data_IF_554477969077
#
_entry.id   IF_554477969077
#
_cell.length_a   1.000
_cell.length_b   1.000
_cell.length_c   1.000
_cell.angle_alpha   90.00
_cell.angle_beta   90.00
_cell.angle_gamma   90.00
#
_symmetry.space_group_name_H-M   'P 1'
#
loop_
_entity.id
_entity.type
_entity.pdbx_description
1 polymer ?
#
# COMPACT_ATOMS: atom_id res chain seq x y z
N UNK A 1 -37.38 5.45 13.37
CA UNK A 1 -37.47 4.90 14.42
C UNK A 1 -35.75 5.19 14.28
N UNK A 2 -34.97 5.16 15.93
CA UNK A 2 -33.85 5.08 16.04
C UNK A 2 -32.80 3.89 15.00
N UNK A 3 -33.45 2.37 14.89
CA UNK A 3 -33.05 1.55 14.48
C UNK A 3 -33.00 1.51 12.72
N UNK A 4 -34.02 2.45 12.05
CA UNK A 4 -34.08 2.74 11.02
C UNK A 4 -33.07 3.82 10.75
N UNK A 5 -32.84 4.97 11.66
CA UNK A 5 -31.64 5.57 11.28
C UNK A 5 -30.29 4.96 11.43
N UNK A 6 -30.11 3.97 12.33
CA UNK A 6 -28.68 3.26 12.45
C UNK A 6 -28.56 2.28 10.96
N UNK A 7 -29.47 1.66 10.56
CA UNK A 7 -29.07 0.91 9.19
C UNK A 7 -29.12 2.22 8.16
N UNK A 8 -29.58 2.74 8.32
CA UNK A 8 -29.25 4.27 6.92
C UNK A 8 -28.11 4.54 6.67
N UNK A 9 -27.59 4.80 8.09
CA UNK A 9 -26.23 4.97 8.68
C UNK A 9 -25.33 4.27 8.13
N UNK A 10 -25.12 2.89 8.78
CA UNK A 10 -24.72 2.09 8.37
C UNK A 10 -24.55 1.36 6.92
N UNK A 11 -25.43 1.92 5.93
CA UNK A 11 -25.59 1.15 4.64
C UNK A 11 -24.59 2.56 3.68
N UNK A 12 -25.41 3.89 4.56
CA UNK A 12 -24.10 4.99 3.70
C UNK A 12 -22.80 4.59 3.91
N UNK A 13 -22.38 4.40 4.86
CA UNK A 13 -20.80 4.32 5.52
C UNK A 13 -20.38 3.15 4.23
N UNK A 14 -20.90 2.13 3.51
CA UNK A 14 -20.55 1.00 2.30
C UNK A 14 -20.66 1.74 1.75
N UNK A 15 -21.68 2.71 1.38
CA UNK A 15 -21.50 3.48 0.14
C UNK A 15 -20.52 4.62 -0.35
N UNK A 16 -19.84 5.24 1.00
CA UNK A 16 -18.64 6.40 1.15
C UNK A 16 -17.65 4.71 0.81
N UNK A 17 -17.34 4.01 1.54
CA UNK A 17 -15.96 3.25 1.55
C UNK A 17 -16.12 2.77 0.38
N UNK A 18 -16.89 2.28 -1.21
CA UNK A 18 -16.79 1.91 -2.44
C UNK A 18 -16.51 3.50 -2.74
N UNK A 19 -16.85 4.42 -2.53
CA UNK A 19 -16.47 5.86 -3.19
C UNK A 19 -14.60 6.11 -2.88
N UNK A 20 -14.50 5.67 -2.22
CA UNK A 20 -13.07 5.77 -1.80
C UNK A 20 -12.11 4.61 -2.12
N UNK A 21 -12.86 3.29 -2.02
CA UNK A 21 -11.73 2.68 -3.12
C UNK A 21 -12.01 2.66 -4.59
N UNK A 22 -12.98 3.28 -5.00
CA UNK A 22 -13.26 3.31 -6.79
C UNK A 22 -11.96 4.64 -6.98
N UNK A 23 -11.61 5.56 -6.47
CA UNK A 23 -10.87 6.95 -6.20
C UNK A 23 -9.53 6.23 -6.11
N UNK A 24 -8.94 4.90 -5.41
CA UNK A 24 -8.57 4.66 -5.32
C UNK A 24 -7.40 3.87 -6.32
N UNK A 25 -8.76 2.83 -6.49
CA UNK A 25 -8.29 1.87 -7.86
C UNK A 25 -8.23 3.26 -9.24
N UNK A 26 -8.99 4.25 -9.04
CA UNK A 26 -8.48 5.15 -9.86
C UNK A 26 -6.98 5.97 -10.03
N UNK A 27 -6.89 6.00 -8.58
CA UNK A 27 -5.52 6.87 -8.75
C UNK A 27 -4.48 5.76 -9.27
N UNK A 28 -4.22 4.27 -8.64
CA UNK A 28 -3.64 3.44 -9.49
C UNK A 28 -3.78 3.06 -11.24
N UNK A 29 -5.05 2.87 -11.19
CA UNK A 29 -4.79 3.24 -12.94
C UNK A 29 -4.64 4.22 -13.96
N UNK A 30 -4.73 5.42 -13.14
CA UNK A 30 -4.00 6.74 -13.98
C UNK A 30 -2.17 6.21 -13.83
N UNK A 31 -1.62 5.31 -12.77
CA UNK A 31 -0.61 5.25 -12.54
C UNK A 31 0.13 4.34 -13.41
N UNK A 32 -1.02 3.27 -13.74
CA UNK A 32 -0.73 2.29 -14.31
C UNK A 32 -0.25 2.67 -15.74
N UNK A 33 -1.61 3.08 -16.70
CA UNK A 33 -1.57 3.70 -18.15
C UNK A 33 -0.95 5.24 -18.57
N UNK A 34 -1.14 6.24 -17.92
CA UNK A 34 -1.13 7.83 -17.94
C UNK A 34 -0.23 8.04 -17.29
N UNK A 35 1.32 7.44 -16.68
CA UNK A 35 2.01 7.83 -15.82
C UNK A 35 3.46 7.85 -16.46
N UNK A 36 4.71 8.38 -15.58
CA UNK A 36 5.66 7.71 -15.91
C UNK A 36 6.20 7.45 -15.03
N UNK A 37 5.95 6.34 -14.05
CA UNK A 37 6.20 5.84 -12.75
C UNK A 37 7.26 4.73 -12.83
N UNK A 38 7.82 4.30 -14.40
CA UNK A 38 8.89 3.03 -14.00
C UNK A 38 10.32 4.04 -14.65
N UNK A 39 9.90 5.15 -15.06
CA UNK A 39 11.24 6.41 -15.57
C UNK A 39 11.69 6.80 -14.33
N UNK A 40 10.48 7.46 -13.48
CA UNK A 40 10.51 8.17 -12.40
C UNK A 40 11.39 7.54 -10.86
N UNK A 41 10.80 5.32 -11.20
CA UNK A 41 11.77 4.68 -10.17
C UNK A 41 13.32 4.37 -10.53
N UNK A 42 13.83 4.59 -12.12
CA UNK A 42 15.06 4.61 -12.45
C UNK A 42 15.73 6.01 -11.92
N UNK A 43 15.39 7.31 -12.08
CA UNK A 43 16.05 8.85 -11.65
C UNK A 43 14.94 9.81 -10.70
N UNK A 44 14.76 9.09 -9.50
CA UNK A 44 13.40 9.75 -8.42
C UNK A 44 13.84 11.23 -8.55
N UNK A 45 14.79 11.60 -8.64
CA UNK A 45 15.74 13.06 -7.95
C UNK A 45 15.53 14.14 -9.90
N UNK A 46 15.99 13.08 -10.45
CA UNK A 46 15.73 14.17 -11.31
C UNK A 46 14.35 14.78 -12.00
N UNK A 47 13.64 13.19 -12.58
CA UNK A 47 12.47 13.26 -13.47
C UNK A 47 11.21 13.81 -12.14
N UNK A 48 10.43 14.62 -12.87
CA UNK A 48 8.84 14.85 -11.92
C UNK A 48 7.69 13.65 -12.04
N UNK A 49 7.12 13.70 -11.20
CA UNK A 49 6.03 12.88 -11.28
C UNK A 49 4.89 13.29 -11.92
N UNK A 50 4.48 12.58 -12.91
CA UNK A 50 3.09 12.52 -13.74
C UNK A 50 2.34 11.75 -13.55
N UNK A 51 1.07 11.58 -13.78
CA UNK A 51 -0.25 10.63 -13.76
C UNK A 51 -1.39 10.98 -14.34
N UNK A 52 -0.91 12.18 -15.19
CA UNK A 52 -2.06 12.96 -15.92
C UNK A 52 -1.64 13.19 -17.26
N UNK A 53 -2.55 13.17 -18.34
CA UNK A 53 -2.32 13.69 -19.91
C UNK A 53 -3.21 13.74 -20.17
N UNK A 54 -3.47 15.15 -20.58
CA UNK A 54 -4.56 16.37 -21.20
C UNK A 54 -4.60 15.70 -23.08
N UNK A 55 -5.56 15.57 -23.55
CA UNK A 55 -5.91 15.08 -24.89
C UNK A 55 -5.81 16.55 -25.66
N UNK A 56 -5.16 16.32 -26.99
CA UNK A 56 -4.87 17.34 -27.73
C UNK A 56 -6.35 18.25 -28.28
N UNK A 57 -7.38 18.83 -27.88
CA UNK A 57 -8.59 19.03 -29.13
C UNK A 57 -8.84 20.43 -29.27
N UNK A 58 -8.03 21.44 -28.53
CA UNK A 58 -8.32 22.72 -28.54
C UNK A 58 -6.42 23.58 -28.18
N UNK A 59 -5.68 22.90 -28.09
CA UNK A 59 -4.43 23.93 -27.98
C UNK A 59 -4.33 23.51 -26.24
N UNK A 60 -4.93 22.91 -25.44
CA UNK A 60 -4.84 22.74 -23.96
C UNK A 60 -3.84 21.80 -23.58
N UNK A 61 -3.23 20.58 -24.87
CA UNK A 61 -2.33 19.78 -24.23
C UNK A 61 -0.97 21.01 -24.45
N UNK A 62 -1.03 22.04 -24.05
CA UNK A 62 0.12 22.99 -23.92
C UNK A 62 0.28 22.48 -22.32
N UNK A 63 -1.09 21.61 -21.55
CA UNK A 63 -0.45 21.70 -19.77
C UNK A 63 -0.06 20.55 -20.09
N UNK A 64 0.46 19.81 -20.82
CA UNK A 64 1.56 18.45 -21.13
C UNK A 64 2.93 18.80 -21.07
N UNK A 65 3.27 19.15 -19.62
CA UNK A 65 4.87 19.85 -20.13
C UNK A 65 5.51 19.08 -19.81
N UNK A 66 7.05 19.03 -20.41
CA UNK A 66 8.35 18.15 -20.21
C UNK A 66 8.41 17.46 -18.98
N UNK A 67 8.09 16.19 -18.47
CA UNK A 67 8.37 16.11 -16.87
C UNK A 67 9.67 14.88 -16.70
N UNK A 68 10.04 15.35 -17.67
CA UNK A 68 11.55 14.13 -17.79
C UNK A 68 11.40 12.92 -18.43
N UNK A 69 12.21 11.93 -18.35
CA UNK A 69 12.03 10.28 -18.52
C UNK A 69 11.22 10.19 -20.26
N UNK A 70 11.27 10.80 -20.98
CA UNK A 70 10.71 10.95 -22.44
C UNK A 70 9.32 11.10 -22.37
N UNK A 71 8.28 11.72 -21.07
CA UNK A 71 7.32 12.15 -20.73
C UNK A 71 6.69 13.19 -20.87
N UNK A 72 5.19 13.40 -21.65
CA UNK A 72 5.00 14.90 -21.14
C UNK A 72 3.39 14.88 -20.86
N UNK A 73 3.40 15.42 -19.66
CA UNK A 73 1.65 15.74 -18.97
C UNK A 73 1.66 16.33 -18.31
N UNK A 74 1.14 16.69 -16.84
CA UNK A 74 0.77 17.16 -15.76
C UNK A 74 1.55 17.10 -14.72
N UNK A 75 2.24 17.38 -14.58
CA UNK A 75 2.91 17.42 -12.96
C UNK A 75 2.17 16.68 -11.67
N UNK A 76 2.39 15.94 -10.65
CA UNK A 76 1.40 15.78 -10.13
C UNK A 76 2.00 16.01 -8.67
N UNK A 77 1.45 16.17 -7.63
CA UNK A 77 1.97 16.44 -6.18
C UNK A 77 1.18 15.46 -4.62
N UNK A 78 0.33 14.71 -5.31
CA UNK A 78 -0.04 13.65 -4.43
C UNK A 78 0.76 12.93 -3.25
N UNK A 79 1.82 12.55 -4.29
CA UNK A 79 3.15 11.86 -4.02
C UNK A 79 2.62 10.08 -3.64
N UNK A 80 1.94 9.95 -5.04
CA UNK A 80 1.68 8.49 -5.21
C UNK A 80 2.79 7.65 -5.32
N UNK A 81 3.83 8.24 -6.10
CA UNK A 81 4.87 7.78 -6.56
C UNK A 81 5.82 7.16 -5.75
N UNK A 82 6.41 7.42 -4.46
CA UNK A 82 7.03 8.26 -3.47
C UNK A 82 6.45 6.63 -2.83
N UNK A 83 5.05 6.78 -2.15
CA UNK A 83 4.03 5.67 -1.78
C UNK A 83 4.05 4.29 -2.19
N UNK A 84 3.87 4.24 -3.52
CA UNK A 84 4.15 2.99 -4.55
C UNK A 84 5.48 2.80 -4.75
N UNK A 85 6.40 3.15 -4.21
CA UNK A 85 8.38 2.92 -3.94
C UNK A 85 8.09 1.98 -2.86
N UNK A 86 8.07 2.86 -2.07
CA UNK A 86 7.63 2.44 -0.83
C UNK A 86 6.90 0.93 -0.12
N UNK A 87 6.04 0.64 -1.25
CA UNK A 87 5.28 -0.82 -1.37
C UNK A 87 6.05 -1.54 -1.81
N UNK A 88 6.93 -1.56 -2.54
CA UNK A 88 7.93 -2.38 -3.38
C UNK A 88 6.99 -2.79 -5.05
N UNK A 89 6.62 -1.76 -5.60
CA UNK A 89 5.96 -1.82 -6.67
C UNK A 89 6.74 -0.89 -7.63
N UNK A 90 7.71 -2.51 -8.70
CA UNK A 90 8.18 -1.80 -9.44
C UNK A 90 7.78 -2.08 -10.95
N UNK A 91 6.52 -1.75 -11.47
CA UNK A 91 5.74 -1.92 -12.91
C UNK A 91 4.77 -1.53 -12.62
N UNK A 92 4.31 -1.13 -14.02
CA UNK A 92 2.65 -0.29 -14.23
C UNK A 92 1.89 -1.98 -14.19
N UNK A 93 2.34 -3.51 -14.42
CA UNK A 93 1.58 -4.28 -14.16
C UNK A 93 0.92 -4.20 -12.78
N UNK A 94 1.60 -4.25 -12.07
CA UNK A 94 1.23 -4.26 -10.41
C UNK A 94 0.50 -3.22 -10.24
N UNK A 95 0.70 -1.83 -10.08
CA UNK A 95 -0.47 -0.88 -10.73
C UNK A 95 -1.58 -1.24 -11.33
N UNK A 96 -1.73 -1.83 -12.26
CA UNK A 96 -2.70 -2.04 -13.15
C UNK A 96 -3.52 -3.08 -11.96
N UNK A 97 -2.73 -4.14 -11.57
CA UNK A 97 -3.78 -5.33 -10.84
C UNK A 97 -3.88 -4.94 -9.35
N UNK A 98 -3.74 -3.47 -8.75
CA UNK A 98 -3.78 -3.29 -7.84
C UNK A 98 -5.28 -2.15 -8.10
N UNK A 99 -5.02 -2.05 -9.06
CA UNK A 99 -6.56 -1.24 -9.29
C UNK A 99 -7.47 -1.98 -9.63
N UNK A 100 -7.60 -2.82 -10.18
CA UNK A 100 -8.40 -4.00 -10.63
C UNK A 100 -8.98 -4.44 -9.45
N UNK A 101 -7.96 -5.09 -8.49
CA UNK A 101 -8.22 -5.18 -7.07
C UNK A 101 -10.04 -4.28 -6.01
N UNK A 102 -8.82 -2.55 -6.36
CA UNK A 102 -9.28 -1.70 -5.29
C UNK A 102 -10.98 -1.64 -6.29
N UNK A 103 -11.15 -1.65 -7.72
CA UNK A 103 -12.68 -1.63 -8.72
C UNK A 103 -13.32 -2.80 -7.96
N UNK A 104 -13.13 -4.28 -8.04
CA UNK A 104 -13.52 -4.73 -6.89
C UNK A 104 -13.93 -5.07 -5.74
N UNK A 105 -12.92 -4.52 -5.08
CA UNK A 105 -13.22 -4.15 -3.27
C UNK A 105 -14.34 -2.93 -3.05
N UNK A 106 -14.61 -1.86 -4.22
CA UNK A 106 -15.67 -0.82 -4.34
C UNK A 106 -16.86 -1.57 -4.92
N UNK A 107 -16.97 -2.44 -6.27
CA UNK A 107 -18.38 -3.46 -6.38
C UNK A 107 -18.95 -4.32 -4.39
N UNK A 108 -17.81 -4.69 -4.15
CA UNK A 108 -18.27 -5.46 -2.74
C UNK A 108 -18.57 -4.30 -1.88
N UNK A 109 -17.93 -3.39 -1.73
CA UNK A 109 -18.52 -2.58 -0.34
C UNK A 109 -20.04 -2.18 -1.18
N UNK A 110 -20.58 -2.05 -2.70
CA UNK A 110 -21.65 -1.48 -2.68
C UNK A 110 -22.58 -2.44 -2.68
N UNK A 111 -22.53 -3.39 -2.60
CA UNK A 111 -23.17 -4.78 -2.08
C UNK A 111 -23.39 -5.41 -1.04
N UNK A 112 -22.72 -4.89 -0.45
CA UNK A 112 -22.28 -4.90 1.25
C UNK A 112 -23.33 -4.13 1.79
N UNK A 113 -23.44 -2.60 1.28
CA UNK A 113 -24.18 -1.68 1.48
C UNK A 113 -25.83 -2.27 1.43
N UNK A 114 -25.94 -2.46 0.09
CA UNK A 114 -27.33 -2.45 -0.68
C UNK A 114 -27.82 -3.83 0.59
N UNK A 115 -26.70 -5.03 0.84
CA UNK A 115 -27.37 -6.15 1.02
C UNK A 115 -27.79 -6.13 2.69
N UNK A 116 -27.13 -5.08 3.24
CA UNK A 116 -27.06 -4.94 4.74
C UNK A 116 -28.29 -3.68 5.15
N UNK A 117 -28.86 -3.21 3.95
CA UNK A 117 -30.04 -2.49 4.05
C UNK A 117 -31.36 -3.07 3.79
N UNK A 118 -31.17 -3.71 2.93
CA UNK A 118 -32.90 -4.09 1.70
C UNK A 118 -33.09 -5.52 2.29
N UNK A 119 -31.81 -6.56 2.72
CA UNK A 119 -32.28 -8.41 2.76
C UNK A 119 -31.74 -8.59 4.35
N UNK A 120 -30.46 -8.05 4.69
CA UNK A 120 -30.25 -8.93 6.11
C UNK A 120 -30.07 -7.46 7.06
N UNK A 121 -30.59 -6.55 7.49
CA UNK A 121 -30.82 -5.02 8.11
C UNK A 121 -31.00 -5.43 9.77
N UNK A 122 -29.59 -5.29 10.18
CA UNK A 122 -29.12 -5.19 11.58
C UNK A 122 -30.11 -4.79 12.49
N UNK A 123 -30.36 -5.01 13.89
CA UNK A 123 -31.02 -5.06 14.49
C UNK A 123 -30.85 -3.50 15.54
N UNK A 124 -31.31 -2.78 16.37
CA UNK A 124 -30.56 -1.87 17.03
C UNK A 124 -29.73 -2.52 18.18
N UNK A 125 -29.92 -2.88 18.93
CA UNK A 125 -29.29 -4.44 20.09
C UNK A 125 -27.88 -4.97 19.32
N UNK A 126 -27.83 -4.70 18.20
CA UNK A 126 -26.24 -5.10 17.09
C UNK A 126 -25.65 -3.84 16.95
N UNK A 127 -26.04 -2.40 16.87
CA UNK A 127 -25.68 -1.35 16.79
C UNK A 127 -25.09 -0.92 18.08
N UNK A 128 -25.87 -1.02 19.24
CA UNK A 128 -25.41 -0.87 20.47
C UNK A 128 -24.54 -1.54 20.83
N UNK A 129 -23.81 -2.46 20.96
CA UNK A 129 -23.32 -3.47 21.41
C UNK A 129 -21.93 -2.95 21.35
N UNK A 130 -21.40 -1.73 21.84
CA UNK A 130 -20.17 -1.17 21.76
C UNK A 130 -18.87 -1.73 22.58
N UNK A 131 -18.86 -2.75 23.48
CA UNK A 131 -18.29 -3.85 23.71
C UNK A 131 -17.13 -4.76 22.07
N UNK A 132 -18.49 -5.24 21.86
CA UNK A 132 -18.14 -5.96 20.62
C UNK A 132 -17.37 -5.07 19.53
N UNK A 133 -18.25 -3.78 19.35
CA UNK A 133 -17.52 -3.11 18.06
C UNK A 133 -15.82 -2.97 18.83
N UNK A 134 -15.95 -2.00 19.86
CA UNK A 134 -14.49 -1.35 20.27
C UNK A 134 -13.65 -2.90 20.11
N UNK A 135 -13.86 -4.31 20.44
CA UNK A 135 -12.95 -5.07 20.26
C UNK A 135 -12.42 -5.64 18.90
N UNK A 136 -13.38 -5.65 18.43
CA UNK A 136 -13.35 -6.11 16.78
C UNK A 136 -12.61 -5.15 16.39
N UNK A 137 -12.71 -3.46 16.41
CA UNK A 137 -11.94 -2.39 15.70
C UNK A 137 -10.65 -1.90 16.18
N UNK A 138 -10.51 -2.20 17.28
CA UNK A 138 -8.71 -2.28 18.81
C UNK A 138 -8.33 -3.36 17.84
N UNK A 139 -8.52 -4.55 17.78
CA UNK A 139 -7.77 -6.00 18.03
C UNK A 139 -8.09 -6.46 16.89
N UNK A 140 -8.96 -6.53 16.57
CA UNK A 140 -9.23 -6.96 14.60
C UNK A 140 -9.06 -5.96 13.74
N UNK A 141 -9.81 -4.55 13.08
CA UNK A 141 -9.41 -3.86 12.39
C UNK A 141 -8.17 -3.35 12.30
N UNK A 142 -7.55 -2.73 13.52
CA UNK A 142 -6.20 -2.22 14.13
C UNK A 142 -4.93 -3.25 14.16
N UNK A 143 -5.13 -4.56 15.10
CA UNK A 143 -4.19 -4.90 15.69
C UNK A 143 -3.62 -5.59 14.48
N UNK A 144 -4.64 -6.36 13.28
CA UNK A 144 -4.75 -6.98 12.00
C UNK A 144 -4.07 -6.34 11.02
N UNK A 145 -4.98 -5.02 10.84
CA UNK A 145 -4.10 -4.14 9.84
C UNK A 145 -2.79 -3.93 10.02
N UNK A 146 -2.22 -3.38 11.01
CA UNK A 146 -0.79 -3.43 11.63
C UNK A 146 0.12 -4.32 11.58
N UNK A 147 -0.52 -5.97 11.93
CA UNK A 147 0.43 -6.90 11.18
C UNK A 147 0.49 -7.39 10.21
N UNK A 148 -0.67 -7.52 9.16
CA UNK A 148 -0.50 -7.51 8.11
C UNK A 148 0.19 -6.86 7.25
N UNK A 149 0.70 -5.62 7.53
CA UNK A 149 0.79 -4.50 7.18
C UNK A 149 2.78 -4.40 7.33
N UNK A 150 2.89 -4.65 8.50
CA UNK A 150 4.50 -4.94 8.71
C UNK A 150 4.87 -6.64 8.25
N UNK A 151 3.78 -7.69 7.99
CA UNK A 151 4.14 -8.40 7.00
C UNK A 151 4.92 -8.53 5.36
N UNK A 152 3.98 -7.74 5.27
CA UNK A 152 3.87 -6.71 3.62
C UNK A 152 5.32 -6.08 3.85
N UNK A 153 5.44 -5.19 4.97
CA UNK A 153 7.22 -4.43 4.69
C UNK A 153 8.14 -5.57 5.22
N UNK A 154 7.98 -6.46 5.65
CA UNK A 154 9.12 -6.96 6.09
C UNK A 154 9.64 -7.90 4.57
N UNK A 155 8.79 -8.70 4.32
CA UNK A 155 8.71 -10.00 3.45
C UNK A 155 8.53 -9.60 1.80
N UNK A 156 7.98 -8.02 1.37
CA UNK A 156 8.03 -7.67 0.37
C UNK A 156 9.29 -6.16 0.01
N UNK A 157 8.19 -5.31 1.17
CA UNK A 157 9.15 -3.70 0.39
C UNK A 157 10.22 -3.95 1.20
N UNK A 158 11.12 -4.59 2.03
CA UNK A 158 11.89 -3.88 2.25
C UNK A 158 13.24 -5.23 1.28
N UNK A 159 13.27 -5.93 1.49
CA UNK A 159 14.05 -6.62 0.48
C UNK A 159 14.19 -5.28 -1.22
N UNK A 160 13.32 -4.99 -1.98
CA UNK A 160 12.82 -4.67 -2.78
C UNK A 160 13.63 -3.09 -2.73
N UNK A 161 13.03 -2.39 -1.59
CA UNK A 161 14.20 -1.30 -1.40
C UNK A 161 15.34 -1.44 -1.19
N UNK A 162 15.89 -2.42 -0.45
CA UNK A 162 17.48 -2.55 -0.29
C UNK A 162 18.15 -2.58 -1.28
N UNK A 163 17.62 -3.14 -3.29
CA UNK A 163 18.11 -3.13 -3.80
C UNK A 163 17.90 -2.12 -4.99
N UNK A 164 16.90 -0.92 -4.52
CA UNK A 164 16.52 0.24 -5.51
C UNK A 164 17.31 1.00 -4.83
N UNK A 165 17.69 0.81 -3.12
CA UNK A 165 18.38 1.75 -2.78
C UNK A 165 20.15 1.71 -3.18
N UNK A 166 20.31 0.47 -3.36
CA UNK A 166 21.99 -0.33 -3.92
C UNK A 166 21.89 0.23 -5.42
N UNK A 167 20.91 0.89 -5.72
CA UNK A 167 20.95 1.47 -7.38
C UNK A 167 20.62 -0.21 -8.73
N UNK A 168 20.19 -1.07 -7.83
CA UNK A 168 19.97 -1.82 -8.52
C UNK A 168 18.75 -1.61 -9.94
N UNK A 169 18.58 -1.99 -10.87
CA UNK A 169 17.26 -1.41 -11.88
C UNK A 169 15.96 -1.72 -11.22
N UNK A 170 14.77 -1.63 -11.72
CA UNK A 170 13.90 -1.84 -11.07
C UNK A 170 13.46 -3.52 -12.04
N UNK A 171 13.51 -3.11 -13.23
CA UNK A 171 13.90 -4.60 -14.15
C UNK A 171 14.67 -5.82 -13.76
N UNK A 172 15.59 -5.61 -13.16
CA UNK A 172 16.53 -6.26 -12.39
C UNK A 172 16.25 -6.97 -11.29
N UNK A 173 15.55 -6.15 -10.26
CA UNK A 173 14.94 -6.72 -9.02
C UNK A 173 13.85 -8.36 -9.33
N UNK A 174 14.17 -9.20 -8.26
CA UNK A 174 13.56 -10.47 -8.40
C UNK A 174 11.71 -9.87 -7.87
N UNK A 175 10.84 -10.40 -8.88
CA UNK A 175 9.78 -10.33 -8.24
C UNK A 175 9.07 -10.95 -6.61
N UNK A 176 8.57 -9.87 -6.58
CA UNK A 176 7.40 -9.99 -4.73
C UNK A 176 7.74 -11.37 -4.29
N UNK A 177 7.08 -12.04 -5.20
CA UNK A 177 7.07 -13.90 -4.68
C UNK A 177 7.97 -14.84 -4.96
N UNK A 178 9.14 -14.24 -5.59
CA UNK A 178 10.31 -15.29 -5.38
C UNK A 178 11.16 -15.10 -4.06
N UNK A 179 11.22 -13.78 -3.52
CA UNK A 179 11.27 -13.35 -1.91
C UNK A 179 10.77 -14.19 -1.49
N UNK A 180 9.50 -14.48 -1.48
CA UNK A 180 8.49 -15.05 -0.36
C UNK A 180 9.18 -16.70 -0.51
N UNK A 181 9.38 -17.55 -1.26
CA UNK A 181 9.42 -18.87 -1.61
C UNK A 181 10.67 -18.97 -1.32
N UNK A 182 11.70 -17.92 -2.46
CA UNK A 182 13.03 -18.04 -1.79
C UNK A 182 13.70 -17.78 -0.59
N UNK A 183 14.10 -18.50 0.18
CA UNK A 183 14.46 -18.20 1.83
C UNK A 183 16.07 -17.45 1.26
N UNK A 184 16.84 -18.06 0.60
CA UNK A 184 17.93 -18.24 0.34
C UNK A 184 18.26 -16.56 -0.17
N UNK A 185 17.41 -16.03 -1.17
CA UNK A 185 17.68 -14.69 -1.57
C UNK A 185 17.26 -13.71 -0.36
N UNK A 186 16.24 -13.76 0.55
CA UNK A 186 15.93 -13.02 1.68
C UNK A 186 17.48 -13.07 2.49
N UNK A 187 17.60 -14.19 2.89
CA UNK A 187 18.58 -14.55 3.88
C UNK A 187 20.17 -13.56 3.19
N UNK A 188 20.53 -13.30 1.84
CA UNK A 188 21.55 -12.91 1.30
C UNK A 188 21.53 -11.04 1.62
N UNK A 189 19.92 -10.72 1.58
CA UNK A 189 19.54 -8.99 2.49
C UNK A 189 20.12 -9.20 4.07
N UNK A 190 19.19 -10.19 4.43
CA UNK A 190 19.14 -10.34 5.76
C UNK A 190 19.59 -11.80 6.59
N UNK A 191 20.68 -12.03 6.94
CA UNK A 191 21.15 -13.04 7.41
C UNK A 191 20.12 -13.63 8.62
N UNK A 192 19.95 -13.05 9.11
CA UNK A 192 18.77 -14.15 10.27
C UNK A 192 17.57 -14.83 9.76
N UNK A 193 17.43 -14.36 8.24
CA UNK A 193 16.31 -15.21 7.78
C UNK A 193 16.29 -16.74 7.99
N UNK A 194 17.89 -17.23 7.71
CA UNK A 194 18.49 -18.73 7.85
C UNK A 194 17.96 -18.95 9.20
N UNK A 195 17.89 -18.12 10.44
CA UNK A 195 17.27 -19.13 11.18
C UNK A 195 15.89 -19.56 11.37
N UNK A 196 15.54 -19.15 10.65
CA UNK A 196 13.36 -19.10 10.48
C UNK A 196 13.14 -18.38 11.72
N UNK A 197 12.01 -19.36 11.97
CA UNK A 197 11.11 -18.94 13.25
C UNK A 197 11.65 -19.33 14.69
N UNK A 198 12.45 -20.08 14.50
CA UNK A 198 13.01 -20.51 16.45
C UNK A 198 13.44 -19.49 17.09
N UNK A 199 13.88 -18.50 16.53
CA UNK A 199 14.27 -17.03 17.85
C UNK A 199 13.04 -16.74 17.99
N UNK A 200 11.80 -16.62 17.27
CA UNK A 200 10.44 -16.12 17.97
C UNK A 200 9.84 -16.89 19.18
N UNK A 201 9.52 -18.24 18.45
CA UNK A 201 9.05 -19.11 19.76
C UNK A 201 9.99 -19.19 20.71
N UNK A 202 11.33 -18.95 20.83
CA UNK A 202 12.53 -19.18 21.75
C UNK A 202 12.78 -18.10 22.55
N UNK A 203 12.09 -16.88 22.26
CA UNK A 203 12.09 -15.38 22.81
C UNK A 203 13.55 -14.89 22.69
N UNK A 204 14.16 -15.66 21.88
CA UNK A 204 15.81 -14.37 21.31
C UNK A 204 15.09 -13.96 20.31
N UNK A 205 14.16 -12.64 20.41
CA UNK A 205 14.10 -11.92 19.45
C UNK A 205 15.27 -10.92 18.93
N UNK A 206 16.13 -10.47 19.81
CA UNK A 206 17.68 -9.54 19.43
C UNK A 206 18.07 -10.47 17.50
N UNK A 207 17.65 -11.31 17.75
CA UNK A 207 18.29 -12.02 16.00
C UNK A 207 17.83 -11.17 15.14
N UNK A 208 16.23 -10.76 15.24
CA UNK A 208 16.35 -10.32 14.16
C UNK A 208 16.33 -8.67 13.86
N UNK A 209 17.45 -8.72 14.39
CA UNK A 209 17.87 -6.50 14.40
C UNK A 209 18.22 -6.71 12.98
N UNK A 210 18.25 -7.09 11.74
CA UNK A 210 18.80 -6.68 10.36
C UNK A 210 17.90 -6.14 9.58
N UNK A 211 16.61 -6.81 10.02
CA UNK A 211 15.07 -5.89 9.29
C UNK A 211 14.27 -5.40 10.20
N UNK A 212 14.09 -5.70 11.58
CA UNK A 212 13.36 -4.92 12.56
C UNK A 212 14.28 -3.93 13.31
N UNK A 213 14.70 -2.94 13.16
CA UNK A 213 15.66 -1.81 13.30
C UNK A 213 15.06 -0.99 14.29
N UNK A 214 16.11 0.09 15.41
CA UNK A 214 15.55 1.23 15.95
C UNK A 214 16.17 1.74 15.80
N UNK A 215 16.97 2.03 14.40
CA UNK A 215 18.03 3.08 14.21
C UNK A 215 17.59 5.22 14.47
N UNK A 216 16.23 5.55 14.18
CA UNK A 216 15.62 6.62 15.06
C UNK A 216 16.09 7.80 13.76
N UNK A 217 15.91 8.10 12.96
CA UNK A 217 16.09 9.34 11.55
C UNK A 217 15.89 8.74 10.90
N UNK A 218 16.58 8.98 9.38
CA UNK A 218 16.52 9.16 8.05
C UNK A 218 17.32 8.43 7.36
N UNK A 219 16.70 7.67 5.97
CA UNK A 219 17.83 7.22 4.97
C UNK A 219 18.89 7.84 4.46
N UNK A 220 19.85 8.38 4.32
CA UNK A 220 20.65 9.13 3.80
C UNK A 220 20.60 8.97 2.36
N UNK A 221 20.00 7.86 1.74
CA UNK A 221 20.31 7.47 0.27
C UNK A 221 18.48 8.15 -0.30
N UNK A 222 17.28 7.96 0.55
CA UNK A 222 16.39 8.22 0.02
C UNK A 222 15.92 9.70 0.58
N UNK A 223 16.51 9.96 1.71
CA UNK A 223 16.16 11.22 2.65
C UNK A 223 14.65 10.89 3.34
N UNK A 224 14.28 9.78 3.10
CA UNK A 224 13.02 8.90 3.67
C UNK A 224 13.58 8.54 5.10
N UNK A 225 12.02 8.02 5.63
CA UNK A 225 12.06 6.87 7.20
C UNK A 225 12.83 5.89 6.54
N UNK A 226 13.24 5.07 7.46
CA UNK A 226 14.08 4.00 7.88
C UNK A 226 12.73 2.37 7.34
N UNK A 227 12.77 1.76 6.22
CA UNK A 227 11.65 1.34 5.92
C UNK A 227 11.37 -0.12 7.44
N UNK A 228 13.00 -0.32 8.11
CA UNK A 228 12.76 -1.79 8.99
C UNK A 228 12.17 -0.60 10.51
N UNK A 229 12.74 0.21 10.67
CA UNK A 229 11.64 1.34 11.67
C UNK A 229 10.73 1.31 11.62
N UNK A 230 9.92 1.23 10.34
CA UNK A 230 8.80 1.62 10.25
C UNK A 230 8.07 -0.25 10.66
N UNK A 231 8.39 -1.05 9.45
CA UNK A 231 8.12 -2.28 9.83
C UNK A 231 8.07 -3.18 11.24
N UNK A 232 8.93 -2.00 12.11
CA UNK A 232 9.40 -3.01 13.48
C UNK A 232 8.28 -2.10 14.57
N UNK A 233 7.54 -0.59 13.78
CA UNK A 233 6.67 0.19 14.66
C UNK A 233 5.24 -0.26 14.32
N UNK A 234 5.19 -1.09 12.81
CA UNK A 234 4.05 -1.35 13.01
C UNK A 234 3.67 -2.62 13.55
N UNK A 235 4.82 -3.41 13.49
CA UNK A 235 4.63 -5.17 14.37
C UNK A 235 4.66 -4.82 15.81
N UNK A 236 4.60 -3.56 16.44
CA UNK A 236 4.53 -2.93 17.76
C UNK A 236 3.01 -2.62 18.17
N UNK A 237 2.70 -2.28 16.86
CA UNK A 237 1.24 -1.19 17.21
C UNK A 237 0.14 -2.54 17.03
N UNK A 238 0.37 -3.87 16.53
CA UNK A 238 -0.12 -4.75 16.33
C UNK A 238 -0.30 -5.65 17.46
#
# INVERSE_FOLDING_TARGET
SLEEVSRKIFSAHFGQLAIIFLWISGMHFHGAYFSNYSSWLTDPISIKQSSQVVWPIVGQEILNADVGGNFQGVQTTSGWFQMWRAEGITSEVELYWTAIGGLAMSAIMLFAGWFHYHKAAPKLEWFQNAESMMNHHLAGLLGLGCLSWSGHQIHIALPINKLLDAGVSPQEIPLPHEFLINRDLMAQLYPSFNKGLAPFFGGNWAEYSDFLTFKGGLNPVTGGLWLSDIAHHHLALA
#
